data_IF_270906132439
#
_entry.id   IF_270906132439
#
_cell.length_a   1.000
_cell.length_b   1.000
_cell.length_c   1.000
_cell.angle_alpha   90.00
_cell.angle_beta   90.00
_cell.angle_gamma   90.00
#
_symmetry.space_group_name_H-M   'P 1'
#
loop_
_entity.id
_entity.type
_entity.pdbx_description
1 polymer ?
#
# COMPACT_ATOMS: atom_id res chain seq x y z
N UNK A 1 -29.65 1.56 -9.51
CA UNK A 1 -29.15 0.77 -8.06
C UNK A 1 -28.09 0.03 -8.25
N UNK A 2 -26.79 0.79 -7.23
CA UNK A 2 -25.67 0.30 -7.29
C UNK A 2 -25.43 -1.19 -6.79
N UNK A 3 -24.12 -1.62 -6.19
CA UNK A 3 -24.57 -2.86 -5.97
C UNK A 3 -24.51 -3.11 -4.42
N UNK A 4 -23.44 -1.55 -3.83
CA UNK A 4 -24.15 -1.21 -2.42
C UNK A 4 -25.28 -1.25 -2.47
N UNK A 5 -26.64 -0.46 -2.85
CA UNK A 5 -27.45 -0.56 -2.52
C UNK A 5 -28.11 -1.76 -2.74
N UNK A 6 -27.90 -2.73 -3.12
CA UNK A 6 -28.41 -4.45 -3.40
C UNK A 6 -28.02 -4.64 -1.67
N UNK A 7 -26.74 -4.53 -1.46
CA UNK A 7 -26.29 -5.12 -0.44
C UNK A 7 -27.00 -4.32 1.04
N UNK A 8 -27.06 -3.45 1.14
CA UNK A 8 -27.67 -2.58 1.79
C UNK A 8 -29.34 -3.13 1.70
N UNK A 9 -29.81 -3.21 0.70
CA UNK A 9 -31.26 -3.55 0.61
C UNK A 9 -31.91 -5.10 0.78
N UNK A 10 -30.67 -6.01 0.62
CA UNK A 10 -31.16 -7.65 0.79
C UNK A 10 -30.27 -7.83 1.82
N UNK A 11 -29.09 -7.59 1.95
CA UNK A 11 -28.17 -8.25 3.32
C UNK A 11 -28.13 -7.77 4.42
N UNK A 12 -28.33 -6.21 4.43
CA UNK A 12 -27.94 -5.66 6.05
C UNK A 12 -29.52 -5.13 6.12
N UNK A 13 -30.13 -6.35 6.31
CA UNK A 13 -31.30 -5.99 7.64
C UNK A 13 -30.91 -6.17 8.95
N UNK A 14 -31.54 -4.91 10.02
CA UNK A 14 -31.48 -4.35 11.31
C UNK A 14 -32.49 -5.52 10.88
N UNK A 15 -32.44 -6.75 12.20
CA UNK A 15 -33.78 -7.37 12.65
C UNK A 15 -34.98 -6.45 13.73
N UNK A 16 -34.32 -5.47 13.74
CA UNK A 16 -35.23 -4.33 14.99
C UNK A 16 -36.27 -3.62 13.94
N UNK A 17 -37.54 -3.63 13.99
CA UNK A 17 -38.45 -2.80 13.19
C UNK A 17 -37.63 -0.68 13.28
N UNK A 18 -36.94 -0.87 14.71
CA UNK A 18 -37.15 0.71 14.65
C UNK A 18 -35.58 0.58 14.51
N UNK A 19 -34.60 -0.37 13.82
CA UNK A 19 -33.37 -0.23 13.55
C UNK A 19 -32.97 0.34 12.10
N UNK A 20 -32.06 1.03 11.80
CA UNK A 20 -31.58 1.90 10.50
C UNK A 20 -30.22 1.75 10.60
N UNK A 21 -29.85 1.69 9.13
CA UNK A 21 -28.49 1.38 8.62
C UNK A 21 -28.35 2.94 8.89
N UNK A 22 -26.94 2.99 9.13
CA UNK A 22 -25.79 3.98 8.80
C UNK A 22 -25.98 4.56 7.37
N UNK A 23 -25.92 5.42 7.59
CA UNK A 23 -25.72 5.98 5.60
C UNK A 23 -24.03 7.04 5.73
N UNK A 24 -23.16 6.14 5.62
CA UNK A 24 -21.54 6.09 5.73
C UNK A 24 -21.31 7.75 4.64
N UNK A 25 -22.28 7.98 3.45
CA UNK A 25 -21.90 8.91 2.64
C UNK A 25 -22.28 9.87 2.67
N UNK A 26 -23.87 10.23 3.51
CA UNK A 26 -24.55 11.24 4.15
C UNK A 26 -23.27 11.77 5.11
N UNK A 27 -22.76 10.90 6.29
CA UNK A 27 -21.93 11.20 7.07
C UNK A 27 -20.64 11.45 6.52
N UNK A 28 -20.58 11.62 5.70
CA UNK A 28 -19.15 12.18 4.75
C UNK A 28 -19.30 13.00 4.51
N UNK A 29 -21.08 13.26 3.61
CA UNK A 29 -21.15 14.63 3.10
C UNK A 29 -21.02 15.84 4.08
N UNK A 30 -21.56 15.66 5.37
CA UNK A 30 -21.74 16.31 6.61
C UNK A 30 -20.53 16.61 7.13
N UNK A 31 -19.10 15.26 7.40
CA UNK A 31 -18.14 15.65 7.84
C UNK A 31 -17.11 14.47 6.82
N UNK A 32 -16.62 15.32 6.13
CA UNK A 32 -15.52 14.85 5.62
C UNK A 32 -13.95 14.92 6.07
N UNK A 33 -13.59 15.36 7.50
CA UNK A 33 -12.73 15.24 8.44
C UNK A 33 -13.35 14.18 9.53
N UNK A 34 -11.97 13.32 10.26
CA UNK A 34 -12.14 12.69 11.34
C UNK A 34 -12.52 13.55 12.57
N UNK A 35 -13.40 12.91 12.79
CA UNK A 35 -14.54 13.37 14.18
C UNK A 35 -14.78 12.00 15.21
N UNK A 36 -15.19 12.64 16.56
CA UNK A 36 -15.65 11.53 17.21
C UNK A 36 -16.67 9.87 16.30
N UNK A 37 -17.14 10.19 15.35
CA UNK A 37 -18.27 9.07 14.99
C UNK A 37 -17.14 8.28 13.94
N UNK A 38 -15.93 9.19 13.51
CA UNK A 38 -15.26 8.38 13.04
C UNK A 38 -14.40 7.44 13.45
N UNK A 39 -13.80 8.14 14.59
CA UNK A 39 -12.61 8.06 15.65
C UNK A 39 -13.23 6.69 16.61
N UNK A 40 -15.17 6.76 16.56
CA UNK A 40 -15.23 5.43 17.40
C UNK A 40 -15.53 4.49 16.55
N UNK A 41 -15.10 4.29 15.41
CA UNK A 41 -15.15 3.24 14.22
C UNK A 41 -13.65 2.43 13.86
N UNK A 42 -12.83 3.32 14.72
CA UNK A 42 -11.34 2.62 14.94
C UNK A 42 -11.19 1.56 16.51
N UNK A 43 -10.46 0.48 15.95
CA UNK A 43 -10.57 -0.33 16.79
C UNK A 43 -9.45 -0.26 17.93
N UNK A 44 -9.57 0.21 19.47
CA UNK A 44 -8.33 0.20 20.17
C UNK A 44 -7.45 -1.49 20.60
N UNK A 45 -6.57 -1.55 18.93
CA UNK A 45 -5.96 -2.50 19.22
C UNK A 45 -5.29 -2.84 20.69
N UNK A 46 -4.86 -1.73 21.73
CA UNK A 46 -4.44 -1.91 22.38
C UNK A 46 -4.47 -3.14 24.00
N UNK A 47 -6.39 -3.05 23.37
CA UNK A 47 -6.90 -3.74 24.17
C UNK A 47 -7.59 -5.30 24.15
N UNK A 48 -6.89 -5.43 22.91
CA UNK A 48 -6.95 -6.96 22.39
C UNK A 48 -5.99 -7.91 22.93
N UNK A 49 -6.27 -8.69 24.32
CA UNK A 49 -5.00 -9.34 25.40
C UNK A 49 -5.63 -11.01 24.58
N UNK A 50 -5.81 -11.50 23.26
CA UNK A 50 -6.47 -12.82 23.26
C UNK A 50 -5.14 -13.42 22.00
N UNK A 51 -5.12 -14.45 22.35
CA UNK A 51 -4.00 -14.82 21.00
C UNK A 51 -4.53 -14.40 19.88
N UNK A 52 -3.98 -14.21 19.06
CA UNK A 52 -4.35 -13.46 17.78
C UNK A 52 -3.79 -14.70 15.68
N UNK A 53 -4.44 -14.80 15.21
CA UNK A 53 -3.92 -15.51 14.06
C UNK A 53 -4.32 -14.60 13.08
N UNK A 54 -3.53 -13.61 12.32
CA UNK A 54 -2.99 -12.73 11.16
C UNK A 54 -2.91 -12.81 10.48
N UNK A 55 -3.63 -12.77 8.70
CA UNK A 55 -3.20 -12.73 7.35
C UNK A 55 -3.09 -11.38 7.67
N UNK A 56 -2.27 -10.85 5.78
CA UNK A 56 -2.29 -9.96 5.56
C UNK A 56 -2.16 -9.95 3.84
N UNK A 57 -1.91 -8.74 3.11
CA UNK A 57 -1.91 -8.57 1.75
C UNK A 57 -1.37 -7.22 1.30
N UNK A 58 0.00 -7.46 0.66
CA UNK A 58 0.28 -5.92 0.27
C UNK A 58 -0.41 -5.63 -1.33
N UNK A 59 -0.94 -6.02 -1.27
CA UNK A 59 -1.73 -6.20 -2.57
C UNK A 59 -3.09 -5.25 -2.52
N UNK A 60 -3.97 -5.58 -1.12
CA UNK A 60 -5.27 -5.43 -1.13
C UNK A 60 -5.40 -3.78 -0.88
N UNK A 61 -6.50 -3.04 -1.53
CA UNK A 61 -6.43 -2.13 -1.45
C UNK A 61 -7.84 -1.54 0.15
N UNK A 62 -8.25 -2.83 0.52
CA UNK A 62 -8.93 -2.82 1.36
C UNK A 62 -8.59 -3.29 2.61
N UNK A 63 -7.82 -4.51 2.88
CA UNK A 63 -7.34 -5.23 3.62
C UNK A 63 -5.63 -5.87 3.73
N UNK A 64 -5.35 -4.88 4.07
CA UNK A 64 -3.45 -4.84 4.07
C UNK A 64 -2.84 -5.37 5.70
N UNK A 65 -3.76 -5.60 6.26
CA UNK A 65 -4.13 -6.66 7.31
C UNK A 65 -5.62 -7.05 7.66
N UNK A 66 -5.38 -8.45 7.98
CA UNK A 66 -6.78 -8.76 7.94
C UNK A 66 -6.86 -9.15 6.39
N UNK A 67 -6.39 -9.60 5.72
CA UNK A 67 -6.36 -10.34 4.51
C UNK A 67 -7.25 -11.70 4.20
N UNK A 68 -7.89 -12.11 3.78
CA UNK A 68 -8.99 -13.26 3.72
C UNK A 68 -8.91 -13.62 1.86
N UNK A 69 -7.90 -14.27 1.57
CA UNK A 69 -8.04 -14.57 0.21
C UNK A 69 -7.89 -15.46 -0.94
N UNK A 70 -6.65 -15.82 -1.28
CA UNK A 70 -6.23 -16.82 -1.44
C UNK A 70 -5.26 -17.95 -0.41
N UNK A 71 -4.26 -17.59 0.54
CA UNK A 71 -4.21 -18.22 1.21
C UNK A 71 -4.69 -18.68 2.68
N UNK A 72 -6.22 -18.15 2.97
CA UNK A 72 -6.84 -18.69 3.91
C UNK A 72 -7.80 -19.93 3.28
N UNK A 73 -7.99 -19.20 2.21
CA UNK A 73 -9.27 -20.26 1.64
C UNK A 73 -8.81 -21.36 0.70
N UNK A 74 -7.51 -21.12 0.08
CA UNK A 74 -6.75 -21.70 -1.05
C UNK A 74 -5.54 -22.76 -0.71
N UNK A 75 -4.98 -22.25 0.12
CA UNK A 75 -3.70 -22.96 0.59
C UNK A 75 -4.13 -23.87 1.91
N UNK A 76 -3.79 -25.92 1.67
CA UNK A 76 -4.34 -25.94 2.62
C UNK A 76 -3.48 -26.05 3.30
N UNK A 77 -1.85 -25.54 3.59
CA UNK A 77 -1.06 -25.57 4.37
C UNK A 77 -1.79 -24.38 5.47
N UNK A 78 -1.91 -23.39 5.18
CA UNK A 78 -2.78 -22.10 6.05
C UNK A 78 -4.03 -22.18 6.51
N UNK A 79 -4.59 -23.57 5.83
CA UNK A 79 -6.12 -24.00 6.48
C UNK A 79 -5.87 -24.93 7.47
N UNK A 80 -4.27 -25.94 7.93
CA UNK A 80 -3.43 -26.40 8.25
C UNK A 80 -3.41 -25.68 9.96
N UNK A 81 -2.54 -24.56 9.58
CA UNK A 81 -2.02 -24.44 10.73
C UNK A 81 -2.92 -22.85 11.74
N UNK A 82 -4.07 -22.59 11.12
CA UNK A 82 -5.00 -22.02 11.20
C UNK A 82 -5.80 -22.76 12.16
N UNK A 83 -6.42 -24.45 11.71
CA UNK A 83 -6.88 -25.49 12.53
C UNK A 83 -5.79 -25.47 13.92
N UNK A 84 -4.37 -25.71 13.50
CA UNK A 84 -3.20 -26.02 14.62
C UNK A 84 -3.47 -24.87 15.56
N UNK A 85 -3.71 -23.50 15.30
CA UNK A 85 -4.28 -22.24 16.37
C UNK A 85 -5.25 -22.11 17.03
N UNK A 86 -6.30 -22.56 16.33
CA UNK A 86 -7.27 -23.30 17.52
C UNK A 86 -7.97 -24.25 18.67
N UNK A 87 -6.85 -25.73 17.76
CA UNK A 87 -6.67 -26.67 18.36
C UNK A 87 -5.86 -26.65 19.90
N UNK A 88 -4.67 -25.60 19.77
CA UNK A 88 -3.89 -24.30 20.62
C UNK A 88 -5.05 -24.37 21.67
N UNK A 89 -5.59 -23.17 21.12
CA UNK A 89 -6.24 -21.80 22.23
C UNK A 89 -7.51 -22.23 22.71
N UNK A 90 -8.24 -23.22 22.20
CA UNK A 90 -9.92 -23.06 22.40
C UNK A 90 -10.03 -24.96 22.67
N UNK A 91 -9.28 -25.53 22.46
CA UNK A 91 -9.33 -26.85 22.66
C UNK A 91 -8.28 -27.58 23.83
N UNK A 92 -7.35 -26.38 23.81
CA UNK A 92 -6.19 -26.87 25.37
C UNK A 92 -5.10 -28.05 24.78
N UNK A 93 -5.21 -28.64 22.95
CA UNK A 93 -3.85 -29.63 22.84
C UNK A 93 -2.94 -28.70 22.77
N UNK A 94 -2.00 -29.50 23.38
CA UNK A 94 -0.12 -29.15 23.23
C UNK A 94 -0.26 -29.34 21.93
N UNK A 95 0.38 -28.60 20.93
CA UNK A 95 0.88 -28.78 20.26
C UNK A 95 1.98 -27.40 20.04
N UNK A 96 3.02 -27.15 18.75
CA UNK A 96 4.00 -26.76 18.37
C UNK A 96 3.52 -25.19 18.14
N UNK A 97 2.48 -24.71 18.38
CA UNK A 97 1.84 -23.17 17.43
C UNK A 97 2.42 -22.69 18.13
N UNK A 98 3.63 -22.22 19.52
CA UNK A 98 3.94 -21.51 19.94
C UNK A 98 5.94 -21.36 19.36
N UNK A 99 6.15 -22.59 18.74
CA UNK A 99 7.40 -22.20 18.20
C UNK A 99 7.89 -21.78 16.58
N UNK A 100 6.18 -21.52 15.75
CA UNK A 100 6.17 -21.05 14.62
C UNK A 100 6.59 -20.11 14.63
N UNK A 101 7.00 -18.85 13.63
CA UNK A 101 8.01 -17.97 13.30
C UNK A 101 6.36 -16.57 13.59
N UNK A 102 7.21 -15.68 14.64
CA UNK A 102 5.92 -14.60 14.93
C UNK A 102 5.38 -13.76 13.44
N UNK A 103 6.35 -13.67 12.33
CA UNK A 103 6.06 -13.15 10.88
C UNK A 103 6.52 -13.82 10.24
N UNK A 104 5.86 -14.10 9.06
CA UNK A 104 6.17 -14.71 7.90
C UNK A 104 5.65 -13.96 6.37
N UNK A 105 6.37 -13.26 5.79
CA UNK A 105 6.10 -12.35 4.52
C UNK A 105 6.96 -12.69 3.51
N UNK A 106 5.95 -12.62 2.03
CA UNK A 106 6.05 -13.40 0.79
C UNK A 106 7.01 -12.00 0.18
N UNK A 107 7.96 -12.32 -0.85
CA UNK A 107 8.90 -11.47 -1.03
C UNK A 107 8.14 -11.35 -2.81
N UNK A 108 7.43 -10.58 -3.41
CA UNK A 108 7.28 -10.44 -4.72
C UNK A 108 8.16 -10.21 -5.60
N UNK A 109 8.28 -11.18 -6.69
CA UNK A 109 9.17 -10.87 -7.67
C UNK A 109 8.93 -10.23 -8.49
N UNK A 110 7.56 -9.85 -8.89
CA UNK A 110 7.02 -9.56 -10.65
C UNK A 110 7.41 -9.66 -12.01
N UNK A 111 6.27 -9.88 -13.06
CA UNK A 111 6.54 -10.72 -14.08
C UNK A 111 5.94 -12.34 -14.00
N UNK A 112 6.69 -12.86 -14.78
CA UNK A 112 5.96 -14.34 -14.99
C UNK A 112 6.88 -15.09 -14.16
N UNK A 113 7.02 -14.75 -12.45
CA UNK A 113 7.41 -15.42 -11.59
C UNK A 113 6.73 -15.34 -10.61
N UNK A 114 6.64 -16.93 -9.39
CA UNK A 114 5.83 -16.95 -8.53
C UNK A 114 6.36 -15.64 -7.02
N UNK A 115 5.99 -15.79 -6.38
CA UNK A 115 6.66 -14.93 -5.01
C UNK A 115 7.27 -15.97 -4.28
N UNK A 116 8.62 -15.18 -3.27
CA UNK A 116 9.30 -16.41 -2.64
C UNK A 116 8.54 -15.89 -1.09
N UNK A 117 7.90 -17.41 -1.28
CA UNK A 117 6.85 -17.10 0.00
C UNK A 117 7.79 -17.71 1.82
N UNK A 118 7.01 -17.51 2.46
CA UNK A 118 7.56 -18.04 3.75
C UNK A 118 9.00 -17.48 4.79
N UNK A 119 9.16 -16.20 4.41
CA UNK A 119 10.59 -16.00 4.32
C UNK A 119 9.95 -15.50 5.99
N UNK A 120 10.75 -15.95 7.25
CA UNK A 120 10.50 -15.77 8.67
C UNK A 120 11.28 -14.64 9.17
N UNK A 121 10.30 -13.61 9.73
CA UNK A 121 10.64 -12.65 9.96
C UNK A 121 10.70 -12.36 11.81
N UNK A 122 11.79 -11.95 12.36
CA UNK A 122 11.65 -11.93 13.86
C UNK A 122 10.50 -11.04 14.88
N UNK A 123 10.35 -9.60 13.74
CA UNK A 123 8.87 -8.98 14.22
C UNK A 123 8.35 -8.47 12.91
N UNK A 124 7.14 -7.25 12.91
CA UNK A 124 7.26 -6.53 11.91
C UNK A 124 6.59 -5.02 12.66
N UNK A 125 7.98 -3.65 12.61
CA UNK A 125 8.39 -3.93 11.42
C UNK A 125 9.78 -4.77 11.64
N UNK A 126 10.59 -4.71 10.15
CA UNK A 126 11.57 -5.78 10.26
C UNK A 126 12.57 -5.56 11.15
N UNK A 127 13.61 -6.02 12.45
CA UNK A 127 14.53 -5.38 13.09
C UNK A 127 15.25 -5.08 12.17
N UNK A 128 16.45 -4.38 12.91
CA UNK A 128 17.83 -3.98 11.80
C UNK A 128 17.24 -3.42 10.31
N UNK A 129 16.08 -3.23 9.83
CA UNK A 129 15.71 -2.44 8.44
C UNK A 129 16.57 -1.34 7.95
N UNK A 130 17.23 -1.23 7.24
CA UNK A 130 18.13 -0.64 6.94
C UNK A 130 17.21 0.45 5.86
N UNK A 131 16.58 1.57 6.52
CA UNK A 131 15.71 2.61 5.55
C UNK A 131 16.98 3.51 4.81
N UNK A 132 16.90 3.39 3.50
CA UNK A 132 17.65 4.28 2.76
C UNK A 132 16.62 4.81 2.06
N UNK A 133 17.23 6.44 2.17
CA UNK A 133 17.21 7.86 1.23
C UNK A 133 17.62 7.76 0.16
N UNK A 134 16.63 8.27 -1.05
CA UNK A 134 16.90 8.61 -2.01
C UNK A 134 16.01 9.76 -2.86
N UNK A 135 16.92 10.98 -3.28
CA UNK A 135 17.05 12.23 -3.49
C UNK A 135 16.11 12.29 -5.40
N UNK A 136 15.37 12.98 -5.40
CA UNK A 136 15.22 13.15 -7.03
C UNK A 136 16.14 14.04 -7.53
N UNK A 137 16.83 13.58 -8.44
CA UNK A 137 17.44 13.97 -9.49
C UNK A 137 17.14 14.07 -11.04
N UNK A 138 16.55 15.10 -11.89
CA UNK A 138 15.96 14.78 -12.89
C UNK A 138 14.55 13.78 -13.39
N UNK A 139 15.07 12.89 -14.12
CA UNK A 139 14.01 11.68 -14.22
C UNK A 139 14.90 10.74 -13.15
N UNK A 140 15.69 10.74 -12.46
CA UNK A 140 16.42 9.78 -11.91
C UNK A 140 16.54 9.87 -10.68
N UNK A 141 16.83 8.86 -9.65
CA UNK A 141 16.77 8.72 -7.98
C UNK A 141 17.95 8.13 -7.74
N UNK A 142 18.42 8.81 -6.79
CA UNK A 142 19.90 8.80 -5.97
C UNK A 142 20.34 9.08 -4.84
N UNK A 143 21.03 8.42 -4.41
CA UNK A 143 21.53 8.53 -2.80
C UNK A 143 21.99 9.47 -2.74
N UNK A 144 22.57 10.29 -3.55
CA UNK A 144 23.50 11.80 -3.04
C UNK A 144 22.26 12.93 -2.94
N UNK A 145 22.35 13.95 -2.19
CA UNK A 145 21.59 14.90 -1.94
C UNK A 145 21.26 15.61 -3.12
N UNK A 146 20.27 16.69 -3.63
CA UNK A 146 20.25 17.02 -4.96
C UNK A 146 21.06 18.13 -5.01
N UNK A 147 21.77 18.15 -6.20
CA UNK A 147 22.52 19.50 -6.08
C UNK A 147 22.68 20.65 -6.94
N UNK A 148 20.66 20.79 -7.88
CA UNK A 148 20.29 21.49 -8.47
C UNK A 148 18.94 21.64 -8.20
N UNK A 149 18.75 22.89 -8.50
CA UNK A 149 17.24 23.20 -8.58
C UNK A 149 16.47 22.83 -9.40
N UNK A 150 15.78 22.41 -9.20
CA UNK A 150 14.25 21.94 -10.88
C UNK A 150 12.81 22.20 -10.48
N UNK A 151 11.95 21.91 -11.23
CA UNK A 151 10.56 21.60 -11.18
C UNK A 151 10.05 20.71 -12.01
N UNK A 152 9.70 19.77 -11.63
CA UNK A 152 8.61 18.69 -12.46
C UNK A 152 7.08 18.59 -12.33
N UNK A 153 6.90 19.29 -13.40
CA UNK A 153 5.06 19.36 -13.49
C UNK A 153 4.43 18.44 -13.92
N UNK A 154 3.40 18.18 -13.80
CA UNK A 154 2.22 16.91 -14.49
C UNK A 154 0.60 17.53 -14.53
N UNK A 155 -0.28 17.35 -15.34
CA UNK A 155 -1.31 17.50 -14.93
C UNK A 155 -2.10 16.50 -14.35
N UNK A 156 -2.66 16.92 -13.06
CA UNK A 156 -3.45 16.15 -12.35
C UNK A 156 -4.73 15.40 -12.88
N UNK A 157 -5.35 16.09 -13.80
CA UNK A 157 -6.80 16.12 -14.67
C UNK A 157 -6.36 14.74 -15.78
N UNK A 158 -5.33 14.27 -15.84
CA UNK A 158 -4.83 13.40 -17.22
C UNK A 158 -4.25 12.42 -16.56
N UNK A 159 -4.69 11.06 -16.26
CA UNK A 159 -4.64 9.82 -15.87
C UNK A 159 -3.24 9.22 -16.73
N UNK A 160 -2.63 10.05 -17.92
CA UNK A 160 -1.57 9.48 -18.62
C UNK A 160 -0.50 10.94 -17.96
N UNK A 161 -0.59 11.60 -17.69
CA UNK A 161 0.60 12.88 -17.24
C UNK A 161 1.02 12.36 -15.69
N UNK A 162 2.28 11.89 -15.62
CA UNK A 162 3.32 11.32 -14.38
C UNK A 162 4.16 12.23 -14.89
N UNK A 163 4.55 12.49 -13.07
CA UNK A 163 5.97 12.73 -12.92
C UNK A 163 6.45 11.36 -12.60
N UNK A 164 7.81 10.97 -13.84
CA UNK A 164 8.64 9.70 -13.42
C UNK A 164 9.61 10.10 -12.46
N UNK A 165 10.27 9.06 -12.02
CA UNK A 165 11.55 8.79 -11.48
C UNK A 165 11.84 7.52 -10.75
N UNK A 166 12.93 7.07 -11.69
CA UNK A 166 13.60 5.62 -11.56
C UNK A 166 15.09 5.78 -10.62
N UNK A 167 15.15 4.58 -10.00
CA UNK A 167 16.49 4.17 -9.20
C UNK A 167 16.69 2.32 -9.78
N UNK A 168 18.00 2.47 -10.71
CA UNK A 168 18.61 1.23 -11.04
C UNK A 168 18.85 0.54 -9.64
N UNK A 169 18.80 -0.57 -9.63
CA UNK A 169 19.12 -1.39 -8.48
C UNK A 169 20.60 -2.05 -9.18
N UNK A 170 21.58 -2.18 -8.64
CA UNK A 170 22.95 -2.36 -9.18
C UNK A 170 23.31 -4.41 -8.77
N UNK A 171 22.52 -4.23 -7.51
CA UNK A 171 22.57 -5.75 -6.98
C UNK A 171 21.20 -6.25 -6.33
N UNK A 172 21.23 -7.89 -6.16
CA UNK A 172 19.68 -8.08 -5.63
C UNK A 172 20.13 -7.37 -4.49
N UNK A 173 18.37 -7.18 -4.45
CA UNK A 173 17.97 -6.29 -3.01
C UNK A 173 16.57 -6.84 -2.77
N UNK A 174 16.16 -6.62 -1.65
CA UNK A 174 15.12 -7.08 -1.02
C UNK A 174 14.61 -6.07 -0.62
N UNK A 175 13.37 -5.46 -0.49
CA UNK A 175 12.23 -4.50 -0.02
C UNK A 175 11.36 -4.97 0.81
N UNK A 176 11.30 -5.00 2.35
CA UNK A 176 10.27 -5.19 3.21
C UNK A 176 10.17 -4.49 3.88
N UNK A 177 8.68 -4.22 3.82
CA UNK A 177 8.05 -2.82 5.03
C UNK A 177 7.35 -1.84 5.05
N UNK A 178 8.24 -0.71 5.77
CA UNK A 178 6.94 0.59 5.18
C UNK A 178 7.81 1.34 4.82
N UNK A 179 7.68 1.61 3.21
CA UNK A 179 8.28 2.78 2.68
C UNK A 179 7.72 4.31 2.73
N UNK A 180 8.42 5.02 2.41
CA UNK A 180 7.38 6.56 2.82
C UNK A 180 7.82 7.50 1.38
N UNK A 181 7.21 8.49 0.83
CA UNK A 181 7.82 9.64 0.23
C UNK A 181 7.60 10.58 0.33
N UNK A 182 8.23 11.73 0.77
CA UNK A 182 8.37 13.20 1.39
C UNK A 182 8.84 14.23 0.49
N UNK A 183 7.64 14.31 -0.39
CA UNK A 183 8.01 15.28 -1.69
C UNK A 183 7.36 16.72 -1.41
N UNK A 184 8.09 17.57 -1.86
CA UNK A 184 7.99 18.99 -2.06
C UNK A 184 7.17 19.78 -3.13
N UNK A 185 5.65 20.09 -2.86
CA UNK A 185 4.73 20.28 -4.16
C UNK A 185 4.00 21.26 -3.87
N UNK A 186 3.99 22.02 -4.66
CA UNK A 186 2.97 23.30 -4.99
C UNK A 186 1.76 22.94 -5.97
N UNK A 187 0.80 23.57 -5.99
CA UNK A 187 -0.51 23.83 -7.08
C UNK A 187 -0.21 25.20 -7.42
N UNK A 188 -0.17 26.13 -8.70
CA UNK A 188 -0.41 27.57 -9.37
C UNK A 188 -1.39 28.28 -9.27
N UNK A 189 -2.45 27.00 -9.19
CA UNK A 189 -3.52 28.05 -9.17
C UNK A 189 -4.73 27.28 -8.20
N UNK A 190 -4.29 26.13 -7.87
CA UNK A 190 -5.29 25.62 -6.93
C UNK A 190 -4.80 25.56 -5.32
N UNK A 191 -5.47 25.61 -4.09
CA UNK A 191 -5.82 25.84 -3.14
C UNK A 191 -5.44 24.42 -2.12
N UNK A 192 -5.32 23.29 -3.20
CA UNK A 192 -5.47 21.64 -2.64
C UNK A 192 -4.73 21.05 -3.71
N UNK A 193 -3.85 19.44 -3.35
CA UNK A 193 -3.82 18.85 -3.61
C UNK A 193 -3.98 17.31 -3.41
N UNK A 194 -4.74 16.36 -4.40
CA UNK A 194 -4.31 15.06 -4.38
C UNK A 194 -3.80 14.39 -4.60
N UNK A 195 -2.57 13.85 -4.04
CA UNK A 195 -1.26 13.00 -4.41
C UNK A 195 -0.91 11.88 -4.03
N UNK A 196 -0.61 11.24 -5.36
CA UNK A 196 -0.82 9.86 -5.18
C UNK A 196 0.99 9.11 -5.69
N UNK A 197 1.52 8.45 -4.94
CA UNK A 197 2.80 7.84 -5.20
C UNK A 197 2.46 6.21 -5.35
N UNK A 198 2.63 5.66 -6.41
CA UNK A 198 3.41 4.29 -6.32
C UNK A 198 4.17 3.90 -6.65
N UNK A 199 4.91 2.76 -6.01
CA UNK A 199 6.38 1.74 -6.33
C UNK A 199 6.17 0.94 -7.17
N UNK A 200 6.34 0.93 -8.64
CA UNK A 200 5.88 0.46 -9.84
C UNK A 200 7.52 -0.45 -9.99
N UNK A 201 7.37 -1.86 -10.29
CA UNK A 201 8.62 -2.61 -11.04
C UNK A 201 8.81 -2.67 -12.34
N UNK A 202 9.88 -2.19 -12.40
CA UNK A 202 10.40 -2.00 -14.46
C UNK A 202 11.53 -3.16 -14.48
N UNK A 203 10.96 -3.66 -15.41
CA UNK A 203 12.09 -5.05 -16.57
C UNK A 203 13.10 -4.50 -17.18
N UNK A 204 14.07 -5.43 -17.36
CA UNK A 204 15.43 -5.16 -17.70
C UNK A 204 15.05 -4.51 -19.56
N UNK A 205 13.59 -4.95 -20.37
CA UNK A 205 13.02 -4.82 -21.39
C UNK A 205 12.69 -3.13 -21.14
N UNK A 206 12.87 -2.39 -20.18
CA UNK A 206 11.95 -1.57 -19.61
C UNK A 206 10.07 -1.44 -19.61
N UNK A 207 10.11 -2.23 -20.00
CA UNK A 207 8.15 -2.69 -18.98
C UNK A 207 8.01 -2.60 -17.81
N UNK A 208 6.84 -1.90 -17.11
CA UNK A 208 6.41 -1.85 -16.15
C UNK A 208 5.62 -3.57 -16.07
N UNK A 209 6.23 -3.90 -14.90
CA UNK A 209 5.86 -5.50 -14.32
C UNK A 209 4.47 -5.17 -13.66
N UNK A 210 3.57 -6.64 -13.82
CA UNK A 210 2.89 -6.36 -12.84
C UNK A 210 3.41 -8.24 -12.17
N UNK A 211 2.11 -8.31 -10.79
CA UNK A 211 2.43 -9.56 -10.41
C UNK A 211 1.39 -10.14 -10.13
N UNK A 212 0.81 -11.58 -9.98
CA UNK A 212 -0.32 -12.09 -10.00
C UNK A 212 -0.37 -11.98 -8.11
N UNK A 213 -1.75 -12.09 -8.15
CA UNK A 213 -2.26 -12.03 -6.43
C UNK A 213 -2.48 -13.39 -5.72
N UNK A 214 -2.30 -14.27 -6.78
CA UNK A 214 -2.70 -15.73 -6.76
C UNK A 214 -1.86 -16.40 -7.57
N UNK A 215 -1.54 -17.90 -7.55
CA UNK A 215 -0.81 -19.27 -8.27
C UNK A 215 -0.84 -19.18 -9.48
N UNK A 216 0.27 -18.64 -10.64
CA UNK A 216 0.37 -19.20 -11.56
C UNK A 216 -0.60 -20.61 -12.32
N UNK A 217 -0.52 -21.69 -11.62
CA UNK A 217 -1.54 -22.58 -11.64
C UNK A 217 -2.79 -22.60 -11.76
N UNK A 218 -3.74 -21.54 -11.34
CA UNK A 218 -4.92 -21.07 -11.22
C UNK A 218 -5.29 -19.94 -11.95
N UNK A 219 -4.52 -19.46 -12.75
CA UNK A 219 -4.60 -19.03 -14.56
C UNK A 219 -5.24 -19.57 -15.16
N UNK A 220 -6.66 -19.01 -15.74
CA UNK A 220 -7.33 -19.53 -16.87
C UNK A 220 -6.48 -19.86 -18.08
N UNK A 221 -6.49 -20.99 -18.90
CA UNK A 221 -5.39 -21.78 -19.71
C UNK A 221 -5.38 -20.79 -20.67
N UNK A 222 -6.51 -20.19 -21.22
CA UNK A 222 -6.27 -19.00 -22.23
C UNK A 222 -5.45 -18.10 -22.69
N UNK A 223 -4.87 -17.35 -21.25
CA UNK A 223 -4.16 -16.35 -20.88
C UNK A 223 -2.55 -17.36 -20.32
N UNK A 224 -1.84 -17.13 -21.15
CA UNK A 224 -0.27 -17.41 -21.65
C UNK A 224 0.80 -16.64 -20.37
N UNK A 225 0.68 -15.35 -20.39
CA UNK A 225 1.46 -14.80 -19.54
C UNK A 225 0.42 -13.66 -18.83
N UNK A 226 0.92 -12.67 -18.09
CA UNK A 226 0.19 -11.69 -17.69
C UNK A 226 -0.37 -10.78 -18.10
N UNK A 227 0.54 -10.54 -19.14
CA UNK A 227 0.05 -9.17 -20.72
C UNK A 227 -1.05 -9.82 -21.29
N UNK A 228 -1.50 -10.85 -21.27
CA UNK A 228 -1.98 -11.51 -21.95
C UNK A 228 -3.55 -11.35 -21.23
N UNK A 229 -3.83 -11.06 -20.05
CA UNK A 229 -5.10 -10.67 -19.14
C UNK A 229 -5.53 -9.51 -20.02
N UNK A 230 -6.85 -9.43 -19.95
CA UNK A 230 -7.35 -8.24 -20.80
C UNK A 230 -7.48 -7.25 -20.29
N UNK A 231 -7.47 -5.96 -20.31
CA UNK A 231 -7.12 -4.59 -19.97
C UNK A 231 -8.75 -4.36 -18.80
N UNK A 232 -9.72 -4.86 -19.26
CA UNK A 232 -11.03 -4.87 -18.87
C UNK A 232 -11.23 -5.79 -17.43
N UNK A 233 -10.34 -7.08 -17.31
CA UNK A 233 -10.36 -7.91 -16.37
C UNK A 233 -9.28 -7.62 -15.41
N UNK A 234 -8.30 -6.46 -15.60
CA UNK A 234 -7.21 -6.15 -14.81
C UNK A 234 -7.91 -5.59 -13.65
N UNK A 235 -7.53 -6.34 -12.82
CA UNK A 235 -8.30 -5.64 -11.40
C UNK A 235 -7.41 -5.84 -9.89
N UNK A 236 -7.04 -4.91 -8.60
CA UNK A 236 -6.32 -5.37 -7.57
C UNK A 236 -6.81 -6.74 -7.22
N UNK A 237 -7.70 -7.35 -7.38
CA UNK A 237 -7.92 -8.60 -6.89
C UNK A 237 -6.95 -9.91 -7.70
N UNK A 238 -6.74 -9.58 -8.92
CA UNK A 238 -6.04 -10.66 -9.74
C UNK A 238 -4.86 -10.04 -10.05
N UNK A 239 -4.30 -8.71 -10.24
CA UNK A 239 -2.88 -8.71 -9.88
C UNK A 239 -2.50 -6.92 -8.85
N UNK A 240 -1.31 -6.93 -9.12
CA UNK A 240 -0.79 -6.28 -8.32
C UNK A 240 0.58 -5.15 -9.12
N UNK A 241 0.10 -4.02 -9.21
CA UNK A 241 0.93 -3.16 -9.79
C UNK A 241 2.23 -2.26 -9.05
N UNK A 242 1.89 -2.71 -7.91
CA UNK A 242 3.35 -2.25 -6.78
C UNK A 242 2.00 -1.26 -5.71
N UNK A 243 3.39 -0.79 -4.52
CA UNK A 243 2.17 -0.05 -3.63
C UNK A 243 2.11 0.65 -3.87
N UNK A 244 0.89 1.71 -2.63
CA UNK A 244 0.75 3.26 -2.82
C UNK A 244 0.48 3.79 -1.98
N UNK A 245 1.24 5.05 -1.94
CA UNK A 245 0.86 5.70 -1.04
C UNK A 245 -0.40 7.32 -1.49
N UNK A 246 -1.15 7.58 -0.64
CA UNK A 246 -2.02 8.70 -0.96
C UNK A 246 -2.06 9.77 0.32
N UNK A 247 -1.81 11.13 -0.08
CA UNK A 247 -2.32 12.39 0.52
C UNK A 247 -3.26 13.43 0.09
N UNK A 248 -4.08 13.99 0.55
CA UNK A 248 -4.55 15.36 0.06
C UNK A 248 -4.00 16.12 0.90
N UNK A 249 -2.88 17.25 0.61
CA UNK A 249 -2.34 18.31 1.34
C UNK A 249 -2.64 18.95 2.09
N UNK A 250 -3.99 19.39 1.85
CA UNK A 250 -4.57 20.25 2.63
C UNK A 250 -4.97 19.14 3.82
N UNK A 251 -4.85 17.82 4.30
CA UNK A 251 -4.37 16.47 5.55
C UNK A 251 -3.79 16.23 5.79
N UNK A 252 -1.98 17.43 5.19
CA UNK A 252 -1.02 16.68 5.93
C UNK A 252 -0.16 16.99 7.12
N UNK A 253 -0.83 17.47 8.05
CA UNK A 253 -0.85 17.40 9.40
C UNK A 253 -1.04 16.01 9.91
N UNK A 254 -0.06 15.71 10.67
CA UNK A 254 0.24 14.11 11.22
C UNK A 254 0.96 14.66 12.77
N UNK A 255 0.80 13.17 12.94
CA UNK A 255 1.16 13.30 15.02
C UNK A 255 1.98 11.99 14.61
N UNK A 256 3.42 12.88 15.13
CA UNK A 256 4.42 11.54 15.13
C UNK A 256 4.96 10.43 16.58
N UNK A 257 3.46 10.65 17.31
CA UNK A 257 3.53 9.94 18.58
C UNK A 257 2.63 8.99 18.45
N UNK A 258 1.37 9.37 17.46
CA UNK A 258 0.45 8.41 17.43
C UNK A 258 1.27 7.61 15.80
N UNK A 259 2.07 8.00 15.08
CA UNK A 259 2.41 7.03 14.42
C UNK A 259 3.50 6.25 14.58
N UNK A 260 2.72 4.48 13.82
CA UNK A 260 3.57 3.44 14.26
C UNK A 260 5.06 3.50 14.34
N UNK A 261 5.59 4.06 13.25
CA UNK A 261 6.47 3.77 13.00
C UNK A 261 7.06 5.64 12.10
N UNK A 262 8.48 5.87 12.29
CA UNK A 262 8.73 6.96 11.26
C UNK A 262 8.91 6.81 9.85
N UNK A 263 8.22 6.04 9.32
CA UNK A 263 7.93 5.78 7.89
C UNK A 263 6.49 6.03 7.73
N UNK A 264 5.55 5.54 8.66
CA UNK A 264 4.03 5.59 8.56
C UNK A 264 3.43 6.57 9.45
N UNK A 265 3.67 8.05 8.85
CA UNK A 265 2.90 8.91 9.42
C UNK A 265 1.43 8.95 10.04
N UNK A 266 1.07 9.07 11.08
CA UNK A 266 -0.46 9.25 11.62
C UNK A 266 -1.05 10.38 10.79
N UNK A 267 -1.80 10.53 9.69
CA UNK A 267 -2.62 11.55 9.43
C UNK A 267 -3.30 11.88 9.79
N UNK A 268 -3.87 13.26 10.73
CA UNK A 268 -5.04 13.63 11.72
C UNK A 268 -6.37 13.66 11.31
N UNK A 269 -6.17 14.06 9.89
CA UNK A 269 -7.44 14.22 9.12
C UNK A 269 -8.85 14.77 9.98
N UNK A 270 -8.23 15.97 10.64
CA UNK A 270 -9.17 16.58 11.49
C UNK A 270 -9.82 18.16 11.24
N UNK A 271 -9.01 18.82 10.18
CA UNK A 271 -8.88 19.44 9.83
C UNK A 271 -8.23 20.05 8.38
N UNK A 272 -8.95 20.42 7.38
CA UNK A 272 -8.78 21.09 6.31
C UNK A 272 -7.46 22.33 6.05
N UNK A 273 -6.58 22.13 6.09
CA UNK A 273 -5.27 23.31 6.32
C UNK A 273 -5.24 23.49 4.66
N UNK A 274 -5.68 24.21 4.04
CA UNK A 274 -5.82 24.90 2.70
C UNK A 274 -4.25 25.89 2.63
N UNK A 275 -3.64 25.66 1.13
CA UNK A 275 -2.40 26.04 0.77
C UNK A 275 -2.66 27.04 -0.05
N UNK A 276 -1.82 28.57 -0.43
CA UNK A 276 -2.20 29.19 -0.85
C UNK A 276 -1.99 28.68 -2.21
N UNK A 277 -2.26 28.98 -3.24
CA UNK A 277 -1.75 28.81 -4.51
C UNK A 277 -0.35 29.27 -4.80
N UNK A 278 0.54 28.48 -5.66
CA UNK A 278 1.87 28.73 -5.53
C UNK A 278 2.69 28.26 -4.35
N UNK A 279 2.43 27.82 -2.76
CA UNK A 279 3.05 27.74 -2.04
C UNK A 279 3.63 26.63 -2.52
N UNK A 280 5.12 26.02 -1.27
CA UNK A 280 5.43 25.37 -1.66
C UNK A 280 5.49 24.56 -0.19
N UNK A 281 4.42 23.01 -0.27
CA UNK A 281 4.59 22.57 1.13
C UNK A 281 5.28 21.50 0.93
N UNK A 282 5.53 20.60 2.32
CA UNK A 282 6.54 19.46 2.74
C UNK A 282 5.15 18.49 2.72
N UNK A 283 4.91 17.28 2.42
CA UNK A 283 3.97 16.35 2.43
C UNK A 283 4.55 14.91 2.80
N UNK A 284 4.56 14.79 4.21
CA UNK A 284 5.07 13.03 4.34
C UNK A 284 3.99 11.83 4.05
N UNK A 285 4.11 11.51 3.00
CA UNK A 285 3.24 10.74 2.43
C UNK A 285 3.65 8.61 2.52
N UNK A 286 3.26 8.22 3.77
CA UNK A 286 3.30 6.71 3.84
C UNK A 286 2.46 6.01 2.87
N UNK A 287 3.55 4.96 2.26
CA UNK A 287 3.26 4.12 1.31
C UNK A 287 2.70 2.71 1.74
N UNK A 288 2.01 2.27 1.84
CA UNK A 288 1.54 1.06 1.97
C UNK A 288 2.83 -0.08 1.93
N UNK A 289 2.51 -0.89 2.97
CA UNK A 289 3.48 -1.57 3.06
C UNK A 289 3.93 -2.60 1.67
N UNK A 290 5.31 -3.20 1.52
CA UNK A 290 5.69 -3.99 0.38
C UNK A 290 6.84 -4.59 1.30
N UNK A 291 6.70 -6.14 0.09
CA UNK A 291 7.60 -7.25 0.25
C UNK A 291 8.03 -7.49 -1.57
N UNK A 292 9.16 -6.92 -1.76
CA UNK A 292 9.48 -7.04 -3.19
C UNK A 292 10.94 -7.62 -3.33
N UNK A 293 11.26 -8.60 -4.36
CA UNK A 293 12.73 -8.89 -4.50
C UNK A 293 13.51 -7.89 -6.01
N UNK A 294 14.63 -7.24 -5.30
CA UNK A 294 14.59 -7.11 -6.77
C UNK A 294 15.89 -7.28 -7.45
N UNK A 295 16.36 -8.01 -8.74
CA UNK A 295 17.38 -8.59 -8.92
C UNK A 295 18.34 -7.37 -9.70
N UNK A 296 17.82 -6.60 -10.72
CA UNK A 296 18.31 -5.48 -11.27
C UNK A 296 17.14 -4.46 -12.06
N UNK A 297 16.53 -4.43 -10.95
CA UNK A 297 15.05 -3.36 -11.82
C UNK A 297 15.07 -2.49 -11.42
N UNK A 298 14.34 -1.46 -12.02
CA UNK A 298 14.11 -0.11 -11.74
C UNK A 298 13.01 -0.04 -10.77
N UNK A 299 12.48 0.94 -9.29
CA UNK A 299 11.33 1.44 -8.78
C UNK A 299 10.78 2.56 -9.91
N UNK A 300 9.57 3.07 -10.27
CA UNK A 300 9.02 3.88 -10.89
C UNK A 300 8.10 4.43 -9.76
N UNK A 301 8.29 5.67 -9.16
CA UNK A 301 7.40 6.77 -9.18
C UNK A 301 6.26 6.77 -10.20
N UNK A 302 5.58 6.24 -10.20
CA UNK A 302 3.62 6.84 -10.81
C UNK A 302 2.89 7.17 -9.91
N UNK A 303 1.66 8.30 -10.71
CA UNK A 303 0.85 8.53 -9.69
C UNK A 303 -0.07 7.87 -10.43
N UNK A 304 -1.45 7.66 -9.23
CA UNK A 304 -2.14 6.78 -9.60
C UNK A 304 -3.38 7.20 -9.95
N UNK A 305 -4.41 7.20 -10.91
CA UNK A 305 -5.62 7.56 -11.00
C UNK A 305 -6.68 6.41 -11.61
N UNK A 306 -6.59 5.46 -10.61
CA UNK A 306 -7.86 4.29 -10.83
C UNK A 306 -8.11 4.17 -9.12
N UNK A 307 -8.76 5.07 -8.84
CA UNK A 307 -9.96 4.73 -8.17
C UNK A 307 -10.94 5.81 -7.68
N UNK A 308 -10.58 6.86 -7.44
CA UNK A 308 -11.46 8.56 -7.08
C UNK A 308 -12.01 8.85 -8.20
N UNK A 309 -11.69 8.94 -8.82
CA UNK A 309 -11.88 9.92 -10.09
C UNK A 309 -13.45 10.36 -10.14
N UNK A 310 -14.45 8.78 -9.95
CA UNK A 310 -15.68 8.99 -9.98
C UNK A 310 -16.43 9.04 -8.36
N UNK A 311 -15.97 9.40 -7.65
CA UNK A 311 -17.09 9.36 -6.33
C UNK A 311 -17.48 10.79 -5.57
N UNK A 312 -16.22 11.40 -6.07
CA UNK A 312 -16.29 13.11 -5.04
C UNK A 312 -15.52 14.10 -6.15
N UNK A 313 -17.55 14.21 -7.21
CA UNK A 313 -17.13 15.78 -8.01
C UNK A 313 -16.76 16.91 -7.57
N UNK A 314 -16.02 16.81 -6.43
CA UNK A 314 -16.13 18.72 -6.08
C UNK A 314 -15.02 18.44 -5.14
N UNK A 315 -14.06 17.51 -5.23
CA UNK A 315 -12.65 16.99 -4.98
C UNK A 315 -11.77 17.02 -6.11
N UNK A 316 -12.14 17.21 -6.85
CA UNK A 316 -11.39 17.25 -8.48
C UNK A 316 -9.95 18.39 -8.10
N UNK A 317 -8.62 17.06 -8.13
CA UNK A 317 -7.21 18.24 -8.36
C UNK A 317 -7.52 18.69 -9.60
N UNK A 318 -7.91 19.75 -10.18
CA UNK A 318 -7.97 20.93 -10.89
C UNK A 318 -6.34 21.15 -11.00
N UNK A 319 -5.89 20.94 -12.68
CA UNK A 319 -4.81 22.01 -12.59
C UNK A 319 -3.41 21.33 -12.36
N UNK A 320 -2.36 21.61 -13.53
CA UNK A 320 -0.63 21.71 -12.87
C UNK A 320 -0.29 21.21 -11.49
N UNK A 321 0.39 20.07 -10.98
CA UNK A 321 1.12 19.83 -9.77
C UNK A 321 2.74 20.51 -9.82
N UNK A 322 3.06 20.32 -9.47
CA UNK A 322 4.54 20.81 -9.52
C UNK A 322 5.47 20.34 -7.83
N UNK A 323 6.41 19.40 -8.69
CA UNK A 323 7.46 18.62 -7.77
C UNK A 323 8.64 19.27 -7.82
N UNK A 324 8.94 20.38 -6.47
CA UNK A 324 10.17 20.81 -6.29
C UNK A 324 11.61 20.22 -6.16
N UNK A 325 12.52 19.74 -7.05
CA UNK A 325 13.66 19.36 -6.74
C UNK A 325 14.96 20.71 -6.55
N UNK A 326 15.48 20.01 -5.68
CA UNK A 326 16.93 20.71 -5.07
C UNK A 326 17.45 21.10 -3.85
N UNK A 327 18.55 20.94 -3.65
CA UNK A 327 19.58 21.60 -1.58
C UNK A 327 18.13 21.42 -1.29
N UNK A 328 17.48 22.60 -0.92
CA UNK A 328 16.90 23.58 -0.08
C UNK A 328 15.39 23.08 0.05
N UNK A 329 15.62 22.00 -1.21
CA UNK A 329 13.62 21.65 -1.04
C UNK A 329 14.10 20.11 -1.59
N UNK A 330 15.10 19.16 -0.33
CA UNK A 330 15.29 17.60 -0.45
C UNK A 330 14.03 16.94 -0.30
N UNK A 331 14.01 16.25 -1.69
CA UNK A 331 12.90 15.23 -2.16
C UNK A 331 13.28 13.45 -1.45
N UNK A 332 12.56 12.94 -0.76
CA UNK A 332 13.14 11.70 -0.14
C UNK A 332 11.89 10.58 -0.48
N UNK A 333 12.47 9.91 -0.68
CA UNK A 333 11.61 8.32 -1.11
C UNK A 333 12.91 7.61 -0.19
N UNK A 334 11.96 7.22 0.48
CA UNK A 334 12.79 6.17 1.99
C UNK A 334 12.31 4.73 1.67
N UNK A 335 13.31 3.59 1.30
CA UNK A 335 12.77 2.14 0.72
C UNK A 335 13.56 0.91 2.18
N UNK A 336 12.53 0.22 2.41
CA UNK A 336 13.18 -0.62 3.50
C UNK A 336 13.66 -1.72 3.37
N UNK A 337 15.14 -2.06 3.08
CA UNK A 337 15.93 -2.51 2.69
C UNK A 337 15.93 -4.03 3.78
N UNK A 338 16.17 -4.70 3.34
CA UNK A 338 15.98 -6.13 4.46
C UNK A 338 17.00 -7.17 4.15
N UNK A 339 18.00 -7.80 4.55
CA UNK A 339 18.89 -8.63 4.19
C UNK A 339 18.19 -9.95 3.60
N UNK A 340 19.06 -10.31 2.75
CA UNK A 340 18.91 -11.90 1.49
C UNK A 340 18.98 -12.96 2.49
N UNK A 341 19.45 -13.10 3.82
CA UNK A 341 19.94 -14.12 4.47
C UNK A 341 18.78 -14.40 5.30
N UNK A 342 17.66 -13.59 5.92
CA UNK A 342 16.63 -14.12 6.21
C UNK A 342 15.63 -15.72 5.78
N UNK A 343 15.86 -16.65 6.35
CA UNK A 343 15.57 -18.12 5.98
C UNK A 343 13.89 -18.14 5.25
N UNK A 344 14.24 -18.61 4.05
CA UNK A 344 13.09 -19.07 3.29
C UNK A 344 12.80 -20.54 4.30
N UNK A 345 11.73 -20.32 4.75
CA UNK A 345 11.37 -21.81 5.18
C UNK A 345 10.66 -23.02 4.10
N UNK A 346 11.53 -24.17 3.63
CA UNK A 346 11.25 -24.73 2.55
C UNK A 346 9.71 -25.40 3.35
N UNK A 347 8.61 -25.34 2.98
CA UNK A 347 7.86 -26.47 3.13
C UNK A 347 8.08 -28.09 3.37
N UNK A 348 8.61 -28.62 4.04
CA UNK A 348 8.45 -29.39 4.36
C UNK A 348 7.88 -30.16 4.32
N UNK A 349 7.11 -30.52 3.30
CA UNK A 349 6.45 -31.75 3.62
C UNK A 349 5.32 -31.61 2.24
N UNK A 350 5.75 -32.65 1.31
CA UNK A 350 4.93 -32.69 -0.46
C UNK A 350 3.14 -32.91 -0.03
N UNK A 351 2.48 -32.20 -0.93
CA UNK A 351 1.07 -32.72 -0.95
C UNK A 351 0.46 -34.09 -0.99
#
# INVERSE_FOLDING_TARGET
>A
MSNFDLITHFIIKTNNPAGGIEDINEMYRRSPVSNQLWADKRPDMTKIDIPVFITGSDFSSIHIMGAEWCELYCDPHADKELHSHFDKYLRGVDNDREKMPKVRWPALQFGERESIDNIELADFPVPNTQYKEFHLLGSDMTEAPASKTGIVSYNSEDSNSIAEFAHKFTQKSRLIGLPKAAPRMSSPSHDDMNVFVILRKRGNDGKLLMHLTFPFSAVPKEYKTIEDILENERASLNLHLGSVGALRASHRAFDPELSIHEQFPFHLNDKEEKITPGEVVKLEIGIWSMGVDFDAAFPCIAEYSAFLATWLGHEKSKVEHRIHLGPETPIRVIFPYVALSYQVRQNNNPV
#
